data_IF_642436576747
#
_entry.id   IF_642436576747
#
_cell.length_a   1.000
_cell.length_b   1.000
_cell.length_c   1.000
_cell.angle_alpha   90.00
_cell.angle_beta   90.00
_cell.angle_gamma   90.00
#
_symmetry.space_group_name_H-M   'P 1'
#
loop_
_entity.id
_entity.type
_entity.pdbx_description
1 polymer ?
#
# COMPACT_ATOMS: atom_id res chain seq x y z
N UNK A 1 -17.92 15.84 -4.48
CA UNK A 1 -17.24 14.49 -4.71
C UNK A 1 -15.73 14.66 -4.38
N UNK A 2 -15.66 13.68 -3.65
CA UNK A 2 -14.08 13.85 -2.88
C UNK A 2 -12.95 13.16 -3.63
N UNK A 3 -11.85 14.38 -4.11
CA UNK A 3 -10.97 13.64 -5.06
C UNK A 3 -11.42 13.42 -6.54
N UNK A 4 -12.72 13.36 -6.80
CA UNK A 4 -12.99 13.32 -8.37
C UNK A 4 -13.61 13.75 -9.23
N UNK A 5 -12.94 14.46 -10.34
CA UNK A 5 -13.79 15.02 -11.80
C UNK A 5 -13.45 14.52 -12.53
N UNK A 6 -14.90 14.71 -13.57
CA UNK A 6 -15.09 14.39 -14.88
C UNK A 6 -14.44 12.70 -15.03
N UNK A 7 -14.67 11.96 -13.87
CA UNK A 7 -14.23 10.95 -14.12
C UNK A 7 -12.72 10.25 -13.76
N UNK A 8 -11.81 11.56 -13.44
CA UNK A 8 -10.60 11.36 -12.51
C UNK A 8 -10.10 11.46 -11.23
N UNK A 9 -9.47 10.59 -11.07
CA UNK A 9 -8.98 10.44 -9.55
C UNK A 9 -8.23 11.12 -9.30
N UNK A 10 -8.18 12.20 -8.05
CA UNK A 10 -6.90 13.41 -7.76
C UNK A 10 -6.30 12.40 -6.57
N UNK A 11 -5.54 12.02 -6.87
CA UNK A 11 -4.76 11.07 -5.62
C UNK A 11 -3.52 12.44 -4.94
N UNK A 12 -3.63 12.28 -3.54
CA UNK A 12 -2.65 13.49 -2.57
C UNK A 12 -1.35 12.53 -2.96
N UNK A 13 -0.35 13.70 -3.27
CA UNK A 13 0.69 13.57 -3.69
C UNK A 13 1.42 12.42 -2.85
N UNK A 14 1.20 12.45 -1.50
CA UNK A 14 2.55 11.49 -1.04
C UNK A 14 1.55 9.88 -1.15
N UNK A 15 0.48 10.21 -1.51
CA UNK A 15 0.02 8.82 -1.62
C UNK A 15 0.97 8.54 -3.15
N UNK A 16 1.03 9.27 -3.99
CA UNK A 16 2.19 8.58 -5.08
C UNK A 16 3.06 8.34 -5.11
N UNK A 17 3.90 9.41 -3.89
CA UNK A 17 5.10 8.66 -4.00
C UNK A 17 5.01 7.19 -3.07
N UNK A 18 3.99 6.95 -2.18
CA UNK A 18 3.71 5.49 -1.87
C UNK A 18 3.56 4.40 -2.66
N UNK A 19 3.05 4.85 -3.87
CA UNK A 19 2.46 3.62 -4.78
C UNK A 19 4.15 3.64 -5.47
N UNK A 20 4.15 4.70 -5.76
CA UNK A 20 5.75 3.98 -6.52
C UNK A 20 6.78 3.57 -5.91
N UNK A 21 6.58 3.69 -4.30
CA UNK A 21 7.92 2.90 -3.99
C UNK A 21 7.54 1.86 -3.92
N UNK A 22 6.59 1.33 -4.42
CA UNK A 22 5.77 -0.08 -4.95
C UNK A 22 5.66 -0.69 -6.00
N UNK A 23 6.10 0.16 -7.16
CA UNK A 23 6.41 0.22 -8.30
C UNK A 23 4.76 0.29 -9.13
N UNK A 24 3.54 0.47 -8.36
CA UNK A 24 2.70 1.10 -8.63
C UNK A 24 2.41 2.70 -9.24
N UNK A 25 1.79 2.64 -10.38
CA UNK A 25 1.35 4.32 -11.31
C UNK A 25 -0.35 3.79 -11.35
N UNK A 26 -0.87 4.79 -10.51
CA UNK A 26 -2.09 4.48 -10.60
C UNK A 26 -2.78 5.89 -12.49
N UNK A 27 -3.55 4.92 -13.04
CA UNK A 27 -4.22 5.85 -14.48
C UNK A 27 -4.90 6.95 -13.66
N UNK A 28 -5.69 7.86 -14.45
CA UNK A 28 -6.24 9.23 -13.61
C UNK A 28 -7.58 8.31 -13.70
N UNK A 29 -7.87 6.81 -14.09
CA UNK A 29 -9.31 6.69 -13.82
C UNK A 29 -9.43 5.48 -13.44
N UNK A 30 -8.20 5.20 -12.73
CA UNK A 30 -8.35 4.06 -11.34
C UNK A 30 -8.86 4.19 -10.31
N UNK A 31 -9.50 3.69 -9.85
CA UNK A 31 -10.44 4.24 -8.05
C UNK A 31 -9.41 3.95 -7.19
N UNK A 32 -9.50 4.23 -5.92
CA UNK A 32 -8.74 4.16 -4.70
C UNK A 32 -8.58 2.81 -4.17
N UNK A 33 -9.79 2.13 -4.07
CA UNK A 33 -9.89 1.05 -4.19
C UNK A 33 -9.27 -0.19 -4.59
N UNK A 34 -9.04 -0.11 -5.62
CA UNK A 34 -8.60 -1.42 -7.01
C UNK A 34 -7.15 -1.20 -6.78
N UNK A 35 -6.32 -0.22 -5.82
CA UNK A 35 -5.29 0.41 -6.09
C UNK A 35 -4.78 -0.58 -4.36
N UNK A 36 -5.96 0.09 -3.39
CA UNK A 36 -5.81 -0.83 -2.25
C UNK A 36 -5.35 -2.02 -2.00
N UNK A 37 -6.57 -2.75 -3.19
CA UNK A 37 -6.11 -4.22 -3.10
C UNK A 37 -4.99 -5.06 -3.71
N UNK A 38 -4.44 -4.40 -4.86
CA UNK A 38 -3.80 -4.46 -5.46
C UNK A 38 -2.17 -4.22 -4.35
N UNK A 39 -1.74 -3.04 -3.47
CA UNK A 39 -0.85 -2.71 -2.28
C UNK A 39 -1.23 -3.68 -1.47
N UNK A 40 -2.35 -4.02 -0.89
CA UNK A 40 -2.66 -5.19 0.26
C UNK A 40 -1.99 -6.56 -0.45
N UNK A 41 -2.12 -6.97 -1.94
CA UNK A 41 -2.06 -8.55 -2.48
C UNK A 41 -0.17 -8.39 -2.46
N UNK A 42 0.52 -7.12 -2.47
CA UNK A 42 1.73 -7.03 -2.68
C UNK A 42 2.41 -7.29 -1.11
N UNK A 43 1.38 -6.97 -0.20
CA UNK A 43 1.90 -7.00 1.48
C UNK A 43 1.84 -7.83 1.90
N UNK A 44 0.62 -8.82 1.33
CA UNK A 44 0.41 -10.65 1.76
C UNK A 44 1.35 -11.47 1.16
N UNK A 45 2.13 -10.83 -0.22
CA UNK A 45 2.59 -11.95 -0.73
C UNK A 45 4.38 -12.08 0.08
N UNK A 46 4.24 -10.32 0.10
CA UNK A 46 5.92 -10.46 0.88
C UNK A 46 5.89 -10.76 2.47
N UNK A 47 4.63 -10.81 3.05
CA UNK A 47 4.68 -11.21 4.13
C UNK A 47 4.53 -12.98 4.29
N UNK A 48 3.89 -13.40 3.20
CA UNK A 48 4.25 -14.81 3.01
C UNK A 48 5.93 -15.14 2.49
N UNK A 49 6.27 -14.89 1.65
CA UNK A 49 7.74 -14.82 1.54
C UNK A 49 8.65 -14.69 2.91
N UNK A 50 8.42 -13.44 3.42
CA UNK A 50 8.68 -13.88 4.62
C UNK A 50 9.03 -14.69 5.25
N UNK A 51 7.70 -15.49 5.65
CA UNK A 51 7.18 -16.36 6.73
C UNK A 51 8.48 -18.38 6.30
N UNK A 52 8.50 -17.98 4.87
CA UNK A 52 8.59 -18.86 4.24
C UNK A 52 10.32 -19.02 4.49
N UNK A 53 10.63 -17.80 4.54
CA UNK A 53 12.31 -17.78 4.57
C UNK A 53 12.73 -17.80 6.45
N UNK A 54 11.68 -17.82 7.24
CA UNK A 54 11.38 -17.80 8.36
C UNK A 54 11.38 -19.60 8.58
N UNK A 55 10.82 -20.55 8.27
CA UNK A 55 10.94 -21.83 8.43
C UNK A 55 11.99 -22.36 7.46
N UNK A 56 12.42 -21.90 6.54
CA UNK A 56 13.49 -22.11 5.96
C UNK A 56 14.94 -21.93 6.37
N UNK A 57 14.78 -21.28 7.62
CA UNK A 57 15.78 -20.78 8.61
C UNK A 57 16.60 -19.62 8.20
N UNK A 58 16.53 -18.75 7.67
CA UNK A 58 17.06 -18.02 6.96
C UNK A 58 17.62 -17.15 8.21
N UNK A 59 16.66 -16.74 9.14
CA UNK A 59 17.02 -16.18 10.34
C UNK A 59 16.27 -16.81 11.91
N UNK A 60 16.77 -16.26 12.76
CA UNK A 60 16.51 -17.04 14.07
C UNK A 60 15.02 -16.31 14.10
N UNK A 61 14.09 -17.43 14.86
CA UNK A 61 12.76 -17.00 14.93
C UNK A 61 12.45 -15.95 15.64
N UNK A 62 13.18 -15.70 16.88
CA UNK A 62 13.19 -14.60 17.76
C UNK A 62 13.21 -12.83 17.04
N UNK A 63 13.91 -13.17 15.41
CA UNK A 63 13.86 -12.07 15.02
C UNK A 63 12.68 -11.55 13.62
N UNK A 64 11.46 -12.81 13.66
CA UNK A 64 10.21 -12.60 12.80
C UNK A 64 9.70 -11.13 13.38
N UNK A 65 9.64 -11.06 14.35
CA UNK A 65 8.41 -9.95 14.53
C UNK A 65 8.97 -9.08 14.08
N UNK A 66 10.18 -8.63 13.90
CA UNK A 66 10.80 -7.38 13.77
C UNK A 66 11.03 -7.07 12.50
N UNK A 67 10.98 -8.32 12.09
CA UNK A 67 10.80 -7.84 10.15
C UNK A 67 9.71 -8.26 9.82
N UNK A 68 8.47 -8.60 10.41
CA UNK A 68 7.43 -7.83 10.39
C UNK A 68 6.60 -6.88 10.44
N UNK A 69 7.24 -6.47 11.40
CA UNK A 69 7.01 -4.75 11.65
C UNK A 69 7.51 -3.81 10.58
N UNK A 70 9.41 -4.43 10.51
CA UNK A 70 9.68 -3.48 9.04
C UNK A 70 8.77 -3.40 8.60
N UNK A 71 8.69 -4.85 7.69
CA UNK A 71 7.79 -4.76 6.25
C UNK A 71 6.46 -3.91 6.70
N UNK A 72 5.60 -3.99 7.29
CA UNK A 72 4.34 -3.13 7.71
C UNK A 72 4.73 -1.73 7.38
N UNK A 73 5.95 -1.29 8.33
CA UNK A 73 6.40 0.08 8.24
C UNK A 73 6.82 0.56 6.50
N UNK A 74 6.84 -0.34 5.84
CA UNK A 74 7.01 0.01 4.37
C UNK A 74 5.87 -0.34 3.53
N UNK A 75 4.53 0.17 4.32
CA UNK A 75 2.94 -0.31 3.41
C UNK A 75 2.16 0.70 4.46
N UNK A 76 2.50 2.18 4.48
CA UNK A 76 2.00 3.22 5.09
C UNK A 76 0.34 3.05 4.58
N UNK A 77 0.00 2.82 3.11
CA UNK A 77 -1.07 2.89 2.66
C UNK A 77 -2.09 1.99 3.24
N UNK A 78 -1.62 0.83 3.53
CA UNK A 78 -2.73 -0.10 4.17
C UNK A 78 -3.14 0.29 5.77
N UNK A 79 -2.52 1.53 6.45
CA UNK A 79 -3.31 2.29 7.60
C UNK A 79 -4.26 3.21 7.24
N UNK A 80 -4.38 3.59 5.93
CA UNK A 80 -5.37 4.93 5.56
C UNK A 80 -6.32 4.52 4.82
N UNK A 81 -7.66 4.66 4.93
CA UNK A 81 -9.06 4.35 4.05
C UNK A 81 -8.73 4.67 2.75
N UNK A 82 -9.12 3.79 2.01
CA UNK A 82 -8.96 4.26 0.61
C UNK A 82 -9.73 5.82 0.06
N UNK A 83 -10.70 5.95 0.52
CA UNK A 83 -11.18 7.03 0.34
C UNK A 83 -10.37 8.57 1.06
N UNK A 84 -9.75 8.07 1.25
CA UNK A 84 -8.55 9.28 2.09
C UNK A 84 -7.12 9.43 1.23
N UNK A 85 -7.16 8.49 0.65
CA UNK A 85 -6.40 8.85 -0.98
C UNK A 85 -6.05 9.80 -1.36
N UNK A 86 -7.10 10.07 -1.75
CA UNK A 86 -7.77 11.38 -2.88
C UNK A 86 -7.99 12.75 -1.94
N UNK A 87 -7.41 13.58 -2.52
CA UNK A 87 -7.63 14.96 -2.03
C UNK A 87 -8.69 15.71 -1.72
N UNK A 88 -8.81 16.18 -0.78
CA UNK A 88 -10.20 16.50 -0.39
C UNK A 88 -10.32 17.62 -1.25
N UNK A 89 -12.11 17.21 -1.75
CA UNK A 89 -12.74 18.51 -2.48
C UNK A 89 -12.99 20.12 -1.43
N UNK A 90 -12.65 20.90 -1.72
CA UNK A 90 -12.82 21.84 -1.11
C UNK A 90 -14.38 22.43 -1.35
N UNK A 91 -15.03 22.64 0.35
CA UNK A 91 -16.53 23.17 -0.30
C UNK A 91 -16.74 24.55 -0.86
#
# INVERSE_FOLDING_TARGET
MSGRENGVYRYRPWVLDALASHGVRPLPSTPPERLHDIVNDLYRYELRRLRAALLAGAFPKPAYYGRVVALRQRYPLLSVKPRQWLEAELA
#
